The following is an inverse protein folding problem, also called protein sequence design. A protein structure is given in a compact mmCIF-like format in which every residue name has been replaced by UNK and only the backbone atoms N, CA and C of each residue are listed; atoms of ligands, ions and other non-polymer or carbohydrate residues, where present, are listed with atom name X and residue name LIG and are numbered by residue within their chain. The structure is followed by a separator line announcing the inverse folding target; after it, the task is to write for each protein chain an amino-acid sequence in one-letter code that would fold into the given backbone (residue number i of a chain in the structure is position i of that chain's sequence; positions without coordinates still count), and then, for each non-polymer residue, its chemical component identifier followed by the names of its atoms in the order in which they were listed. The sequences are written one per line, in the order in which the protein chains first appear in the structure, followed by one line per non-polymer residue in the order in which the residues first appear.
data_IF_705825313324
#
_entry.id   IF_705825313324
#
_cell.length_a   1.000
_cell.length_b   1.000
_cell.length_c   1.000
_cell.angle_alpha   90.00
_cell.angle_beta   90.00
_cell.angle_gamma   90.00
#
_symmetry.space_group_name_H-M   'P 1'
#
loop_
_entity.id
_entity.type
_entity.pdbx_description
1 polymer ?
#
# COMPACT_ATOMS: atom_id res chain seq x y z
N UNK A 1 -40.14 40.79 46.58
CA UNK A 1 -40.48 40.37 45.09
C UNK A 1 -39.27 39.63 44.86
N UNK A 2 -39.27 38.56 44.94
CA UNK A 2 -37.96 37.72 44.83
C UNK A 2 -37.67 37.33 43.26
N UNK A 3 -36.71 37.76 42.28
CA UNK A 3 -37.04 37.72 41.02
C UNK A 3 -35.90 36.85 40.41
N UNK A 4 -36.51 35.40 40.25
CA UNK A 4 -35.84 34.63 39.58
C UNK A 4 -35.33 34.43 38.35
N UNK A 5 -34.24 34.51 37.86
CA UNK A 5 -33.64 34.73 36.10
C UNK A 5 -33.87 33.45 36.23
N UNK A 6 -34.44 32.41 35.85
CA UNK A 6 -34.17 30.60 35.29
C UNK A 6 -33.37 31.61 33.47
N UNK A 7 -31.91 30.52 33.66
CA UNK A 7 -31.37 31.26 31.96
C UNK A 7 -31.06 29.56 31.86
N UNK A 8 -31.93 30.15 30.07
CA UNK A 8 -32.24 27.98 29.48
C UNK A 8 -31.06 28.02 28.94
N UNK A 9 -30.64 27.11 29.53
CA UNK A 9 -29.56 25.96 28.89
C UNK A 9 -29.84 25.47 27.36
N UNK A 10 -28.87 26.06 26.44
CA UNK A 10 -28.88 26.15 25.25
C UNK A 10 -27.80 24.32 25.04
N UNK A 11 -28.58 23.28 24.85
CA UNK A 11 -27.22 22.61 24.22
C UNK A 11 -26.74 22.57 22.96
N UNK A 12 -25.88 22.68 22.57
CA UNK A 12 -25.23 22.79 21.21
C UNK A 12 -24.98 21.34 21.15
N UNK A 13 -25.41 20.71 20.08
CA UNK A 13 -24.99 19.64 19.22
C UNK A 13 -23.57 19.92 18.21
N UNK A 14 -22.61 19.49 19.12
CA UNK A 14 -21.89 19.97 17.93
C UNK A 14 -22.20 18.55 16.69
N UNK A 15 -22.09 18.80 15.47
CA UNK A 15 -21.59 17.73 14.43
C UNK A 15 -20.73 17.02 14.55
N UNK A 16 -20.73 15.67 14.56
CA UNK A 16 -19.37 14.76 15.01
C UNK A 16 -19.16 14.99 12.88
N UNK A 17 -18.43 15.76 12.63
CA UNK A 17 -17.07 15.16 11.06
C UNK A 17 -16.31 13.75 11.49
N UNK A 18 -16.87 12.51 10.78
CA UNK A 18 -16.80 11.49 10.74
C UNK A 18 -15.41 11.73 9.46
N UNK A 19 -14.46 11.38 10.04
CA UNK A 19 -13.18 11.75 8.96
C UNK A 19 -13.52 10.44 8.05
N UNK A 20 -13.85 10.74 6.40
CA UNK A 20 -13.45 9.76 6.22
C UNK A 20 -12.71 8.98 5.44
N UNK A 21 -11.92 8.31 6.32
CA UNK A 21 -10.18 7.53 6.63
C UNK A 21 -10.67 6.57 4.33
N UNK A 22 -9.82 7.42 4.26
CA UNK A 22 -9.54 7.01 2.07
C UNK A 22 -8.82 5.81 2.85
N UNK A 23 -9.65 4.77 2.40
CA UNK A 23 -8.88 3.59 1.93
C UNK A 23 -7.91 3.33 1.17
N UNK A 24 -7.56 4.28 0.51
CA UNK A 24 -6.55 3.82 -0.83
C UNK A 24 -5.15 5.10 -0.68
N UNK A 25 -4.18 4.55 -1.43
CA UNK A 25 -3.07 5.19 -1.75
C UNK A 25 -2.39 5.19 -3.00
N UNK A 26 -2.15 6.70 -3.88
CA UNK A 26 -1.67 6.30 -4.98
C UNK A 26 0.36 6.34 -4.76
N UNK A 27 0.42 5.65 -4.96
CA UNK A 27 2.00 5.40 -5.29
C UNK A 27 2.54 5.48 -6.54
N UNK A 28 3.83 5.85 -7.30
CA UNK A 28 4.32 5.70 -8.03
C UNK A 28 5.90 5.52 -8.10
N UNK A 29 6.51 4.90 -9.23
CA UNK A 29 7.78 4.93 -9.76
C UNK A 29 8.32 5.43 -10.90
N UNK A 30 9.43 6.34 -11.39
CA UNK A 30 9.98 6.49 -12.39
C UNK A 30 11.26 5.59 -13.02
N UNK A 31 11.78 6.00 -13.81
CA UNK A 31 13.44 5.08 -14.17
C UNK A 31 14.34 5.08 -12.68
N UNK A 32 14.10 5.85 -12.27
CA UNK A 32 15.36 6.36 -11.03
C UNK A 32 15.04 5.05 -9.79
N UNK A 33 14.40 3.64 -10.43
CA UNK A 33 14.33 2.93 -8.92
C UNK A 33 13.80 3.11 -7.62
N UNK A 34 13.34 3.89 -7.30
CA UNK A 34 12.54 4.35 -6.17
C UNK A 34 10.88 4.44 -6.17
N UNK A 35 10.15 4.10 -5.30
CA UNK A 35 9.24 4.54 -5.39
C UNK A 35 8.74 5.76 -4.74
N UNK A 36 7.75 6.81 -4.88
CA UNK A 36 8.27 8.06 -4.54
C UNK A 36 7.68 8.38 -3.04
N UNK A 37 7.38 7.12 -2.25
CA UNK A 37 7.25 7.38 -0.80
C UNK A 37 8.03 6.17 -0.32
N UNK A 38 8.47 5.96 0.69
CA UNK A 38 9.16 4.97 1.87
C UNK A 38 8.33 4.34 2.71
N UNK A 39 6.89 4.81 3.16
CA UNK A 39 6.46 4.19 3.97
C UNK A 39 4.70 4.52 3.36
N UNK A 40 3.50 3.58 3.63
CA UNK A 40 2.08 4.00 4.07
C UNK A 40 1.92 3.55 5.21
N UNK A 41 1.03 4.52 5.33
CA UNK A 41 -0.36 3.86 6.00
C UNK A 41 -1.42 3.03 5.67
N UNK A 42 -2.21 2.42 6.42
CA UNK A 42 -3.20 1.55 5.88
C UNK A 42 -3.88 1.85 7.49
N UNK A 43 -5.16 2.53 7.40
CA UNK A 43 -5.92 2.65 8.61
C UNK A 43 -6.87 1.57 9.03
N UNK A 44 -6.63 1.34 10.87
CA UNK A 44 -7.45 -0.08 11.01
C UNK A 44 -8.89 -0.29 10.77
N UNK A 45 -9.88 0.90 10.43
CA UNK A 45 -11.09 1.11 9.69
C UNK A 45 -11.45 0.13 8.53
N UNK A 46 -10.88 0.73 8.12
CA UNK A 46 -10.98 -0.29 6.32
C UNK A 46 -11.03 -1.44 6.56
N UNK A 47 -11.78 -2.25 6.14
CA UNK A 47 -12.09 -3.99 5.58
C UNK A 47 -11.04 -4.19 4.19
N UNK A 48 -11.04 -3.44 3.44
CA UNK A 48 -10.60 -3.36 2.23
C UNK A 48 -9.64 -1.77 1.37
N UNK A 49 -8.38 -2.03 1.70
CA UNK A 49 -7.46 -1.11 1.07
C UNK A 49 -7.03 -1.28 -0.10
N UNK A 50 -6.75 -0.16 -1.20
CA UNK A 50 -6.86 -0.34 -2.31
C UNK A 50 -5.28 0.64 -3.00
N UNK A 51 -4.53 0.07 -3.34
CA UNK A 51 -2.83 0.71 -3.62
C UNK A 51 -3.18 1.22 -5.83
N UNK A 52 -2.94 2.20 -5.89
CA UNK A 52 -3.19 2.64 -7.09
C UNK A 52 -1.89 2.70 -7.24
N UNK A 53 -1.06 1.67 -8.64
CA UNK A 53 0.43 2.08 -8.59
C UNK A 53 0.23 2.46 -10.62
N UNK A 54 1.56 3.26 -10.49
CA UNK A 54 1.75 4.06 -11.47
C UNK A 54 2.73 4.18 -12.11
N UNK A 55 3.51 3.68 -13.16
CA UNK A 55 5.18 3.77 -13.86
C UNK A 55 5.27 5.09 -14.36
N UNK A 56 5.96 5.95 -13.91
CA UNK A 56 5.63 7.64 -14.45
C UNK A 56 7.59 7.97 -15.00
N UNK A 57 7.89 6.66 -15.57
CA UNK A 57 9.19 7.04 -16.39
C UNK A 57 8.73 6.53 -18.27
N UNK A 58 9.54 6.23 -18.48
CA UNK A 58 9.63 5.77 -20.02
C UNK A 58 10.12 4.55 -20.33
N UNK A 59 10.66 4.10 -19.69
CA UNK A 59 11.57 2.77 -20.11
C UNK A 59 10.85 1.35 -20.12
N UNK A 60 10.72 0.23 -20.99
CA UNK A 60 9.66 -0.63 -21.07
C UNK A 60 10.04 -1.69 -20.21
N UNK A 61 9.03 -2.24 -19.49
CA UNK A 61 8.74 -2.74 -18.38
C UNK A 61 9.77 -4.17 -18.48
N UNK A 62 10.43 -4.61 -19.50
CA UNK A 62 11.26 -5.81 -19.47
C UNK A 62 12.48 -5.18 -19.00
N UNK A 63 12.99 -3.74 -19.52
CA UNK A 63 14.04 -3.34 -18.95
C UNK A 63 14.41 -2.35 -17.31
N UNK A 64 13.10 -1.85 -17.42
CA UNK A 64 12.98 -0.96 -15.99
C UNK A 64 11.63 -1.04 -15.72
N UNK A 65 11.31 -2.70 -15.54
CA UNK A 65 9.38 -2.70 -14.53
C UNK A 65 9.92 -2.84 -13.59
N UNK A 66 8.24 -2.08 -12.89
CA UNK A 66 8.00 -1.79 -11.68
C UNK A 66 6.84 -2.75 -11.51
N UNK A 67 6.94 -3.08 -10.02
CA UNK A 67 5.56 -3.48 -9.63
C UNK A 67 5.60 -3.23 -8.22
N UNK A 68 4.49 -3.37 -7.55
CA UNK A 68 4.02 -2.75 -5.91
C UNK A 68 3.56 -4.37 -5.58
N UNK A 69 4.08 -4.91 -4.50
CA UNK A 69 4.14 -6.08 -3.62
C UNK A 69 4.14 -6.05 -2.17
N UNK A 70 2.99 -6.48 -1.73
CA UNK A 70 2.94 -6.56 0.12
C UNK A 70 3.40 -8.30 0.48
N UNK A 71 3.87 -8.23 1.62
CA UNK A 71 4.60 -8.98 2.51
C UNK A 71 5.20 -8.99 3.54
N UNK A 72 5.15 -9.62 4.55
CA UNK A 72 5.22 -9.76 6.28
C UNK A 72 7.02 -9.39 5.64
N UNK A 73 7.44 -8.85 6.10
CA UNK A 73 9.20 -7.91 5.88
C UNK A 73 10.23 -9.22 5.38
N UNK A 74 10.07 -10.33 6.66
CA UNK A 74 10.46 -11.26 7.23
C UNK A 74 10.94 -12.42 5.72
N UNK A 75 9.63 -12.23 4.71
CA UNK A 75 9.20 -13.15 3.56
C UNK A 75 9.91 -12.97 2.77
N UNK A 76 10.06 -11.19 2.47
CA UNK A 76 10.81 -10.76 0.94
C UNK A 76 12.02 -11.10 0.60
N UNK A 77 12.89 -11.58 0.96
CA UNK A 77 14.24 -12.24 0.42
C UNK A 77 13.67 -13.61 0.04
N UNK A 78 13.24 -14.39 0.41
CA UNK A 78 12.59 -15.71 -0.16
C UNK A 78 11.92 -15.51 -1.37
N UNK A 79 11.16 -14.87 -1.24
CA UNK A 79 9.72 -14.35 -2.30
C UNK A 79 10.70 -13.47 -3.56
N UNK A 80 11.46 -12.62 -3.34
CA UNK A 80 12.13 -11.88 -4.26
C UNK A 80 13.38 -13.00 -4.79
N UNK A 81 13.84 -14.20 -4.54
CA UNK A 81 15.00 -15.41 -4.72
C UNK A 81 13.61 -16.30 -5.58
N UNK A 82 12.66 -16.81 -5.37
CA UNK A 82 11.95 -18.08 -6.17
C UNK A 82 11.18 -16.95 -7.21
N UNK A 83 10.58 -15.54 -6.85
CA UNK A 83 10.12 -15.06 -8.00
C UNK A 83 11.00 -14.45 -9.43
N UNK A 84 12.02 -13.92 -9.01
CA UNK A 84 13.33 -13.99 -10.03
C UNK A 84 13.39 -15.12 -10.74
N UNK A 85 13.69 -16.46 -10.88
CA UNK A 85 13.42 -17.12 -11.63
C UNK A 85 11.91 -16.87 -12.72
N UNK A 86 11.10 -16.87 -12.12
CA UNK A 86 9.30 -17.22 -12.49
C UNK A 86 9.60 -16.01 -13.59
N UNK A 87 10.43 -15.17 -14.03
CA UNK A 87 10.20 -14.11 -15.14
C UNK A 87 9.49 -13.41 -15.35
N UNK A 88 9.19 -12.31 -16.37
CA UNK A 88 8.66 -11.47 -16.06
C UNK A 88 7.03 -11.87 -16.26
N UNK A 89 6.40 -13.21 -17.51
CA UNK A 89 5.31 -13.40 -17.56
C UNK A 89 4.69 -13.92 -15.95
N UNK A 90 5.62 -13.99 -14.98
CA UNK A 90 4.52 -14.14 -13.60
C UNK A 90 4.98 -13.16 -12.96
N UNK A 91 5.16 -11.91 -13.51
CA UNK A 91 5.59 -10.73 -12.51
C UNK A 91 6.95 -10.73 -11.79
N UNK A 92 7.78 -11.49 -12.19
CA UNK A 92 8.85 -12.15 -11.00
C UNK A 92 8.30 -12.80 -9.72
N UNK A 93 6.94 -12.65 -9.59
CA UNK A 93 6.66 -13.33 -8.15
C UNK A 93 6.69 -15.13 -8.45
N UNK A 94 6.54 -15.47 -7.24
CA UNK A 94 6.23 -16.89 -7.10
C UNK A 94 4.73 -17.39 -7.40
N UNK A 95 4.96 -18.85 -8.32
CA UNK A 95 2.70 -18.83 -8.32
C UNK A 95 2.34 -19.36 -7.65
N UNK A 96 1.31 -18.91 -7.04
CA UNK A 96 0.69 -19.26 -6.00
C UNK A 96 1.09 -19.41 -4.25
N UNK A 97 2.08 -18.07 -3.96
CA UNK A 97 2.31 -18.03 -2.81
C UNK A 97 1.98 -17.20 -1.78
N UNK A 98 1.26 -17.77 -0.77
CA UNK A 98 0.33 -17.22 0.29
C UNK A 98 0.99 -16.12 0.84
N UNK A 99 2.40 -15.91 1.27
CA UNK A 99 3.29 -14.75 1.30
C UNK A 99 3.20 -13.75 0.72
N UNK A 100 2.82 -13.57 -0.62
CA UNK A 100 2.32 -12.39 -0.98
C UNK A 100 1.41 -12.09 -1.20
N UNK A 101 1.06 -10.93 0.02
CA UNK A 101 -0.79 -10.42 0.38
C UNK A 101 -1.03 -9.95 -0.79
N UNK A 102 -0.74 -9.19 -1.31
CA UNK A 102 -0.96 -8.02 -2.45
C UNK A 102 0.15 -7.92 -3.97
N UNK A 103 -0.50 -7.92 -4.96
CA UNK A 103 0.77 -7.46 -5.63
C UNK A 103 0.09 -6.73 -6.71
N UNK A 104 0.65 -5.58 -7.67
CA UNK A 104 0.07 -5.40 -8.67
C UNK A 104 1.05 -6.33 -10.43
N UNK A 105 0.42 -6.48 -11.42
CA UNK A 105 1.70 -6.77 -12.67
C UNK A 105 2.66 -5.70 -12.66
N UNK A 106 3.63 -6.48 -13.44
CA UNK A 106 4.98 -5.72 -13.94
C UNK A 106 4.54 -4.40 -14.60
N UNK A 107 4.52 -3.24 -14.42
CA UNK A 107 4.01 -2.50 -14.92
C UNK A 107 5.83 -1.40 -15.64
N UNK A 108 5.86 -0.96 -17.10
CA UNK A 108 6.67 -0.65 -17.37
C UNK A 108 6.07 1.56 -17.77
N UNK A 109 6.98 2.13 -18.38
CA UNK A 109 7.03 3.62 -19.06
C UNK A 109 5.46 3.84 -19.20
N UNK A 110 4.72 4.60 -17.99
CA UNK A 110 3.54 5.17 -18.75
C UNK A 110 2.60 4.42 -18.37
N UNK A 111 2.58 3.21 -18.12
CA UNK A 111 1.30 2.03 -17.47
C UNK A 111 0.92 2.23 -16.09
N UNK A 112 -0.50 2.20 -16.04
CA UNK A 112 -1.08 1.90 -14.34
C UNK A 112 -1.61 0.75 -14.24
N UNK A 113 -1.65 0.38 -12.78
CA UNK A 113 -2.65 -0.51 -12.29
C UNK A 113 -3.13 -0.44 -10.97
N UNK A 114 -4.06 -0.85 -10.56
CA UNK A 114 -4.41 -0.71 -9.00
C UNK A 114 -4.48 -2.62 -8.27
N UNK A 115 -4.78 -2.78 -7.18
CA UNK A 115 -4.62 -3.79 -6.32
C UNK A 115 -5.25 -3.46 -5.00
N UNK A 116 -6.19 -4.12 -4.94
CA UNK A 116 -7.61 -4.07 -3.54
C UNK A 116 -7.04 -5.43 -2.51
N UNK A 117 -7.19 -5.65 -1.53
CA UNK A 117 -6.79 -6.53 -0.75
C UNK A 117 -7.40 -6.07 0.75
N UNK A 118 -7.74 -7.51 0.83
CA UNK A 118 -8.45 -7.56 2.59
C UNK A 118 -7.44 -7.30 3.65
N UNK A 119 -7.66 -6.09 4.81
CA UNK A 119 -6.91 -5.99 5.83
C UNK A 119 -6.64 -6.52 6.61
N UNK A 120 -7.84 -7.56 7.15
CA UNK A 120 -8.01 -8.75 8.12
C UNK A 120 -6.74 -9.67 7.71
N UNK A 121 -6.13 -9.57 6.27
CA UNK A 121 -4.84 -10.36 6.34
C UNK A 121 -3.28 -10.03 6.78
N UNK A 122 -3.57 -8.59 7.27
CA UNK A 122 -2.69 -8.13 8.54
C UNK A 122 -2.80 -8.04 9.81
N UNK A 123 -1.57 -7.91 10.85
CA UNK A 123 -1.58 -7.56 11.94
C UNK A 123 -1.03 -7.09 12.23
N UNK A 124 -1.02 -5.68 13.58
CA UNK A 124 -0.25 -5.28 14.25
C UNK A 124 0.75 -5.71 14.83
N UNK A 125 0.53 -6.85 15.37
CA UNK A 125 2.04 -8.07 15.76
C UNK A 125 3.24 -7.86 14.67
N UNK A 126 2.75 -7.88 13.84
CA UNK A 126 3.34 -8.08 12.16
C UNK A 126 4.10 -6.89 11.83
N UNK A 127 5.32 -7.41 11.09
CA UNK A 127 6.02 -6.01 10.77
C UNK A 127 5.77 -6.11 8.49
N UNK A 128 5.42 -5.35 8.27
CA UNK A 128 5.14 -5.84 6.44
C UNK A 128 6.20 -5.10 5.83
N UNK A 129 6.02 -4.64 4.58
CA UNK A 129 7.05 -4.08 3.61
C UNK A 129 6.43 -4.41 2.51
N UNK A 130 6.44 -3.21 1.81
CA UNK A 130 6.10 -2.82 0.23
C UNK A 130 7.10 -3.14 -0.86
N UNK A 131 7.19 -3.30 -1.67
CA UNK A 131 8.49 -3.49 -2.15
C UNK A 131 8.43 -4.04 -3.98
N UNK A 132 9.61 -3.52 -4.73
CA UNK A 132 9.56 -4.23 -6.09
C UNK A 132 10.05 -5.43 -6.45
N UNK A 133 9.39 -6.82 -6.77
CA UNK A 133 10.21 -8.13 -7.43
C UNK A 133 10.86 -7.91 -8.41
N UNK A 134 10.75 -7.03 -9.41
CA UNK A 134 11.37 -6.87 -10.71
C UNK A 134 13.31 -6.92 -10.01
N UNK A 135 14.39 -8.26 -10.89
CA UNK A 135 15.24 -8.91 -10.71
C UNK A 135 16.03 -7.41 -9.92
N UNK A 136 16.58 -7.43 -8.73
CA UNK A 136 17.68 -6.35 -8.34
C UNK A 136 16.84 -5.17 -7.95
N UNK A 137 15.65 -4.97 -7.54
CA UNK A 137 15.15 -3.76 -7.35
C UNK A 137 14.87 -3.53 -5.92
N UNK A 138 14.55 -4.79 -5.42
CA UNK A 138 13.62 -4.74 -4.19
C UNK A 138 14.84 -4.23 -3.03
N UNK A 139 15.59 -4.30 -3.17
CA UNK A 139 16.82 -3.62 -2.00
C UNK A 139 16.51 -2.03 -1.87
N UNK A 140 16.57 -1.88 -2.96
CA UNK A 140 16.24 -0.29 -3.08
C UNK A 140 14.58 0.42 -3.26
N UNK A 141 13.85 -0.05 -3.83
CA UNK A 141 12.62 0.03 -4.06
C UNK A 141 11.63 -0.79 -3.19
N UNK A 142 11.47 -0.58 -2.18
CA UNK A 142 10.57 -0.77 -0.67
C UNK A 142 10.56 0.53 0.39
N UNK A 143 10.19 0.11 0.88
CA UNK A 143 9.04 0.95 2.03
C UNK A 143 8.41 0.70 3.52
N UNK A 144 7.83 0.49 4.38
CA UNK A 144 7.34 0.09 5.84
C UNK A 144 5.77 0.48 5.12
N UNK A 145 4.65 -0.33 5.96
CA UNK A 145 3.45 -0.53 6.00
C UNK A 145 3.68 -0.16 7.68
N UNK A 146 2.58 0.77 7.71
CA UNK A 146 2.27 1.06 9.22
C UNK A 146 0.29 0.81 9.31
N UNK A 147 0.13 0.04 10.57
CA UNK A 147 -1.09 0.06 10.51
C UNK A 147 -1.71 1.33 11.76
N UNK A 148 -2.48 2.08 11.14
CA UNK A 148 -3.07 3.26 12.12
C UNK A 148 -4.45 3.12 12.29
N UNK A 149 -4.75 3.68 13.25
CA UNK A 149 -6.00 4.22 14.41
C UNK A 149 -7.17 5.50 13.74
#
# INVERSE_FOLDING_TARGET
MRFYLLLPLAIAFLPTVAAADNCEVSISAGDGMAFNTRSMDIPLSCEEFTVNFAHTGRLPKGGMGHNWVLAQTSDVPEIVKVGTPAGLANNYLPENDARVIAATPILGGGENASVTFDTGALSADSSYTFFCSFPGHSSMMRGSVNLVD
#
